data_IF_170865062902
#
_entry.id   IF_170865062902
#
_cell.length_a   1.000
_cell.length_b   1.000
_cell.length_c   1.000
_cell.angle_alpha   90.00
_cell.angle_beta   90.00
_cell.angle_gamma   90.00
#
_symmetry.space_group_name_H-M   'P 1'
#
loop_
_entity.id
_entity.type
_entity.pdbx_description
1 polymer ?
#
# COMPACT_ATOMS: atom_id res chain seq x y z
N UNK A 1 10.31 7.18 -1.26
CA UNK A 1 9.61 5.92 -1.14
C UNK A 1 8.91 5.95 -2.42
N UNK A 2 9.44 4.94 -3.53
CA UNK A 2 9.15 4.73 -4.46
C UNK A 2 8.02 3.31 -4.46
N UNK A 3 7.05 3.19 -5.02
CA UNK A 3 5.86 2.23 -4.71
C UNK A 3 6.73 1.94 -6.14
N UNK A 4 7.33 0.72 -6.54
CA UNK A 4 7.15 -0.24 -7.58
C UNK A 4 6.00 -1.01 -8.12
N UNK A 5 5.00 -0.18 -8.22
CA UNK A 5 3.69 -1.11 -9.14
C UNK A 5 4.11 -0.95 -10.23
N UNK A 6 5.26 0.06 -10.84
CA UNK A 6 4.48 0.55 -12.73
C UNK A 6 5.73 -0.54 -13.38
N UNK A 7 6.08 -1.30 -13.14
CA UNK A 7 6.84 -2.46 -14.29
C UNK A 7 6.01 -3.32 -14.44
N UNK A 8 5.28 -4.26 -13.89
CA UNK A 8 4.61 -5.64 -14.04
C UNK A 8 3.22 -5.34 -14.88
N UNK A 9 2.72 -4.13 -15.07
CA UNK A 9 1.47 -3.96 -16.31
C UNK A 9 0.24 -4.21 -15.56
N UNK A 10 0.17 -4.15 -14.47
CA UNK A 10 -1.60 -4.44 -13.96
C UNK A 10 -2.43 -4.19 -14.29
N UNK A 11 -2.89 -4.79 -14.96
CA UNK A 11 -4.22 -4.04 -15.41
C UNK A 11 -5.64 -3.14 -14.72
N UNK A 12 -5.89 -4.63 -13.70
CA UNK A 12 -6.36 -3.93 -11.89
C UNK A 12 -6.19 -4.17 -11.11
N UNK A 13 -5.94 -3.06 -10.48
CA UNK A 13 -5.17 -2.67 -9.06
C UNK A 13 -6.11 -2.81 -7.71
N UNK A 14 -5.71 -3.81 -7.01
CA UNK A 14 -7.00 -3.50 -5.33
C UNK A 14 -6.47 -2.81 -4.67
N UNK A 15 -6.12 -1.64 -4.06
CA UNK A 15 -5.80 -0.75 -2.53
C UNK A 15 -6.12 -1.02 -1.68
N UNK A 16 -5.61 -1.75 -0.69
CA UNK A 16 -6.35 -1.40 1.01
C UNK A 16 -5.67 -0.83 1.87
N UNK A 17 -6.35 0.09 2.74
CA UNK A 17 -5.78 1.32 3.44
C UNK A 17 -6.99 0.79 4.59
N UNK A 18 -5.56 1.23 6.43
CA UNK A 18 -6.58 1.51 7.01
C UNK A 18 -6.71 2.96 7.29
N UNK A 19 -6.25 3.86 6.62
CA UNK A 19 -6.88 5.29 6.45
C UNK A 19 -7.48 5.60 5.82
N UNK A 20 -9.06 5.95 6.46
CA UNK A 20 -9.88 6.27 5.88
C UNK A 20 -10.03 7.79 5.12
N UNK A 21 -9.13 8.60 4.96
CA UNK A 21 -9.42 9.77 4.85
C UNK A 21 -8.55 9.80 3.58
N UNK A 22 -7.62 8.45 3.56
CA UNK A 22 -6.60 8.42 2.07
C UNK A 22 -7.87 7.51 0.96
N UNK A 23 -9.09 7.08 1.40
CA UNK A 23 -9.84 6.31 0.61
C UNK A 23 -10.80 7.52 -0.17
N UNK A 24 -11.27 8.54 0.96
CA UNK A 24 -11.95 9.56 0.61
C UNK A 24 -11.04 10.48 -0.21
N UNK A 25 -10.02 10.83 -0.19
CA UNK A 25 -8.89 11.92 -1.16
C UNK A 25 -9.03 11.10 -2.46
N UNK A 26 -8.60 9.94 -2.62
CA UNK A 26 -8.53 9.38 -3.06
C UNK A 26 -9.64 8.67 -4.74
N UNK A 27 -10.90 7.75 -3.54
CA UNK A 27 -12.02 8.39 -4.60
C UNK A 27 -12.98 9.33 -4.95
N UNK A 28 -12.70 10.46 -4.52
CA UNK A 28 -12.96 11.54 -4.99
C UNK A 28 -12.16 11.98 -6.29
N UNK A 29 -12.98 12.67 -6.63
CA UNK A 29 -13.04 13.01 -8.12
C UNK A 29 -12.75 14.54 -8.36
N UNK A 30 -12.08 15.10 -7.35
CA UNK A 30 -11.90 16.22 -6.80
C UNK A 30 -10.46 16.65 -6.76
N UNK A 31 -10.40 17.43 -8.54
CA UNK A 31 -9.27 17.03 -9.67
C UNK A 31 -8.18 17.56 -8.49
N UNK A 32 -6.63 17.36 -9.19
CA UNK A 32 -5.25 17.92 -9.42
C UNK A 32 -4.75 18.97 -8.32
N UNK A 33 -5.04 19.26 -7.26
CA UNK A 33 -4.63 20.70 -6.77
C UNK A 33 -4.92 20.02 -4.74
N UNK A 34 -4.61 18.78 -4.27
CA UNK A 34 -4.08 18.89 -2.88
C UNK A 34 -2.48 19.38 -3.16
N UNK A 35 -2.19 20.52 -2.71
CA UNK A 35 -0.76 20.93 -2.06
C UNK A 35 0.05 20.41 -1.56
N UNK A 36 -0.23 19.21 -1.34
CA UNK A 36 0.60 17.47 -1.06
C UNK A 36 1.06 16.97 -1.82
N UNK A 37 2.14 16.85 -2.99
CA UNK A 37 3.04 16.49 -3.75
C UNK A 37 2.67 15.09 -3.91
N UNK A 38 2.76 14.54 -2.47
CA UNK A 38 2.42 12.33 -2.83
C UNK A 38 1.41 12.37 -3.36
N UNK A 39 0.35 13.04 -2.87
CA UNK A 39 -0.92 12.61 -3.47
C UNK A 39 -1.17 12.71 -4.62
N UNK A 40 -0.54 13.61 -5.32
CA UNK A 40 -0.37 14.33 -6.40
C UNK A 40 0.02 12.88 -7.78
N UNK A 41 1.59 12.69 -7.31
CA UNK A 41 2.35 11.66 -7.77
C UNK A 41 1.44 10.11 -7.52
N UNK A 42 0.88 9.96 -6.51
CA UNK A 42 0.06 8.97 -6.41
C UNK A 42 -1.00 8.88 -7.56
N UNK A 43 -2.26 10.10 -7.32
CA UNK A 43 -2.98 9.70 -8.64
C UNK A 43 -2.09 9.99 -10.15
N UNK A 44 -1.32 10.62 -10.60
CA UNK A 44 -0.81 10.63 -11.84
C UNK A 44 -0.41 8.86 -11.97
N UNK A 45 0.49 8.26 -11.30
CA UNK A 45 0.78 6.47 -11.41
C UNK A 45 -0.62 5.70 -11.21
N UNK A 46 -2.17 6.12 -10.94
CA UNK A 46 -2.95 5.67 -10.73
C UNK A 46 -4.14 5.82 -11.68
N UNK A 47 -3.79 7.02 -12.80
CA UNK A 47 -4.13 7.52 -14.15
C UNK A 47 -3.45 6.76 -15.11
N UNK A 48 -2.23 6.10 -15.13
CA UNK A 48 -1.65 5.27 -16.02
C UNK A 48 -2.09 4.11 -15.72
N UNK A 49 -2.20 3.81 -14.20
CA UNK A 49 -2.77 1.82 -14.28
C UNK A 49 -4.01 2.06 -14.93
N UNK A 50 -4.57 0.45 -15.32
CA UNK A 50 -6.00 0.36 -15.81
C UNK A 50 -7.36 1.05 -15.17
N UNK A 51 -7.78 0.02 -14.66
CA UNK A 51 -9.18 -0.14 -13.09
C UNK A 51 -8.62 -0.13 -12.44
N UNK A 52 -8.74 0.57 -11.35
CA UNK A 52 -8.33 0.60 -9.89
C UNK A 52 -9.27 1.02 -8.79
N UNK A 53 -9.11 0.03 -7.71
CA UNK A 53 -10.12 0.43 -6.52
C UNK A 53 -9.67 0.85 -5.37
N UNK A 54 -9.70 1.20 -4.53
CA UNK A 54 -9.44 1.38 -3.58
C UNK A 54 -10.50 1.11 -2.01
N UNK A 55 -9.98 0.23 -0.94
CA UNK A 55 -11.02 -0.03 -0.08
C UNK A 55 -10.45 0.52 1.70
N UNK A 56 -11.26 0.73 2.02
CA UNK A 56 -10.87 0.45 4.42
C UNK A 56 -11.20 -0.38 4.22
N UNK A 57 -9.69 -0.96 5.05
CA UNK A 57 -9.80 -2.33 6.11
C UNK A 57 -9.52 -1.66 7.49
N UNK A 58 -9.89 -2.32 8.17
CA UNK A 58 -9.57 -2.54 9.88
C UNK A 58 -8.31 -2.27 9.86
N UNK A 59 -7.02 -1.83 10.71
CA UNK A 59 -5.94 -1.68 11.22
C UNK A 59 -5.51 -3.75 11.21
N UNK A 60 -6.72 -4.12 12.27
CA UNK A 60 -6.38 -5.62 12.53
C UNK A 60 -6.22 -6.77 11.12
N UNK A 61 -6.66 -6.01 10.19
CA UNK A 61 -6.29 -6.91 8.87
C UNK A 61 -5.41 -6.42 7.88
N UNK A 62 -4.27 -5.41 8.17
CA UNK A 62 -3.82 -4.71 7.63
C UNK A 62 -2.26 -4.16 8.30
N UNK A 63 -1.99 -6.03 9.14
CA UNK A 63 -1.12 -6.50 9.60
C UNK A 63 0.57 -6.68 9.20
N UNK A 64 0.62 -6.64 7.96
CA UNK A 64 1.57 -6.75 7.06
C UNK A 64 2.29 -5.57 7.14
N UNK A 65 1.39 -4.69 6.07
CA UNK A 65 1.60 -3.33 5.64
C UNK A 65 1.85 -2.62 6.58
N UNK A 66 1.55 -2.57 8.28
CA UNK A 66 1.67 -2.33 9.54
C UNK A 66 2.68 -2.52 9.91
N UNK A 67 3.01 -3.48 9.80
CA UNK A 67 4.53 -4.34 9.99
C UNK A 67 5.38 -3.57 9.47
N UNK A 68 5.57 -3.87 7.90
CA UNK A 68 6.43 -3.60 6.66
C UNK A 68 6.71 -1.96 7.56
N UNK A 69 5.93 -0.68 7.47
CA UNK A 69 6.14 0.33 7.86
C UNK A 69 6.94 0.66 9.47
N UNK A 70 6.39 -0.33 10.08
CA UNK A 70 7.51 -0.25 11.86
C UNK A 70 9.01 -1.01 11.71
N UNK A 71 9.36 -1.45 10.43
CA UNK A 71 10.51 -1.96 10.70
C UNK A 71 11.57 -0.72 10.26
N UNK A 72 10.92 0.81 9.80
CA UNK A 72 11.81 1.89 9.49
C UNK A 72 11.89 2.44 10.52
N UNK A 73 10.93 2.37 11.73
CA UNK A 73 10.90 3.07 12.68
C UNK A 73 12.42 2.88 13.56
N UNK A 74 12.89 1.67 13.82
CA UNK A 74 13.71 1.49 14.27
C UNK A 74 15.43 1.85 14.12
N UNK A 75 15.60 2.26 12.77
CA UNK A 75 16.51 1.81 12.21
C UNK A 75 16.87 3.65 11.45
N UNK A 76 18.07 3.79 11.63
CA UNK A 76 18.92 4.70 11.02
C UNK A 76 18.78 5.14 9.48
N UNK A 77 18.70 4.11 8.51
CA UNK A 77 18.72 4.66 7.17
C UNK A 77 17.36 4.74 6.44
N UNK A 78 17.22 5.87 6.09
CA UNK A 78 15.57 6.41 5.21
C UNK A 78 15.13 5.40 4.30
N UNK A 79 15.95 4.26 3.97
CA UNK A 79 15.81 3.65 2.49
C UNK A 79 16.66 1.73 3.16
N UNK A 80 15.88 0.97 2.87
CA UNK A 80 15.68 -0.22 2.67
C UNK A 80 15.34 -1.18 1.82
N UNK A 81 16.23 -1.89 1.06
CA UNK A 81 16.47 -3.16 0.50
C UNK A 81 16.04 -4.49 1.08
N UNK A 82 15.25 -5.33 1.17
CA UNK A 82 15.16 -6.34 1.70
C UNK A 82 14.86 -7.45 0.56
N UNK A 83 16.43 -8.38 0.84
CA UNK A 83 16.48 -9.33 0.00
C UNK A 83 15.81 -10.29 0.11
N UNK A 84 15.15 -10.76 1.46
CA UNK A 84 14.13 -11.61 2.11
C UNK A 84 13.72 -11.43 2.75
N UNK A 85 12.23 -11.23 3.02
CA UNK A 85 10.70 -10.86 4.05
C UNK A 85 11.51 -11.38 5.34
N UNK A 86 11.57 -10.36 6.17
CA UNK A 86 11.65 -10.45 7.69
C UNK A 86 10.29 -11.95 8.48
N UNK A 87 11.28 -12.76 9.20
CA UNK A 87 9.96 -13.74 10.22
C UNK A 87 8.73 -13.25 10.83
N UNK A 88 8.92 -11.91 10.91
CA UNK A 88 7.20 -11.37 11.67
C UNK A 88 6.63 -11.00 10.16
N UNK A 89 7.41 -10.95 9.04
CA UNK A 89 6.04 -10.73 8.19
C UNK A 89 5.94 -12.02 7.24
N UNK A 90 7.22 -12.93 7.65
CA UNK A 90 6.72 -14.39 6.74
C UNK A 90 5.60 -15.23 7.43
N UNK A 91 5.41 -15.25 9.15
CA UNK A 91 4.87 -15.70 9.87
C UNK A 91 3.29 -15.03 9.66
N UNK A 92 2.91 -13.62 9.55
CA UNK A 92 1.52 -12.89 9.37
C UNK A 92 1.05 -13.62 7.78
N UNK A 93 1.97 -13.70 6.94
CA UNK A 93 1.95 -14.21 5.64
C UNK A 93 1.44 -15.46 5.69
N UNK A 94 1.87 -16.91 6.29
CA UNK A 94 1.19 -17.68 6.63
C UNK A 94 0.22 -17.94 7.16
N UNK A 95 -0.19 -17.00 8.00
CA UNK A 95 -1.82 -16.81 8.50
C UNK A 95 -2.43 -16.00 7.70
N UNK A 96 -2.40 -15.60 6.98
CA UNK A 96 -3.37 -14.71 6.31
C UNK A 96 -4.19 -15.70 4.95
N UNK A 97 -2.94 -16.72 4.64
CA UNK A 97 -2.49 -18.12 3.63
C UNK A 97 -3.46 -18.69 4.35
N UNK A 98 -3.66 -19.38 5.54
CA UNK A 98 -4.50 -20.11 6.10
C UNK A 98 -5.69 -19.59 6.28
N UNK A 99 -5.98 -18.79 6.67
CA UNK A 99 -7.03 -18.00 6.27
C UNK A 99 -7.99 -18.22 5.58
N UNK A 100 -7.56 -18.16 3.85
CA UNK A 100 -8.15 -18.44 3.00
C UNK A 100 -8.50 -19.62 2.49
N UNK A 101 -8.02 -20.87 3.23
CA UNK A 101 -8.25 -22.01 2.72
C UNK A 101 -9.84 -22.42 3.56
N UNK A 102 -10.36 -22.97 2.00
CA UNK A 102 -12.05 -23.41 2.12
C UNK A 102 -12.72 -24.03 3.45
#
# INVERSE_FOLDING_TARGET
MELLLGTQGYRNVWIQTDNLEMVKVLSSNVASDSGIVVLRRVKRILSTEGLWEIKYVNRDRNLIADQLAKLNLSRKSPFQILDAPPDSVVSLLQRDMTFRSP
#
